data_IF_725647776948
#
_entry.id   IF_725647776948
#
_cell.length_a   1.000
_cell.length_b   1.000
_cell.length_c   1.000
_cell.angle_alpha   90.00
_cell.angle_beta   90.00
_cell.angle_gamma   90.00
#
_symmetry.space_group_name_H-M   'P 1'
#
loop_
_entity.id
_entity.type
_entity.pdbx_description
1 polymer ?
#
# COMPACT_ATOMS: atom_id res chain seq x y z
N UNK A 1 44.35 -8.14 9.47
CA UNK A 1 43.23 -7.41 9.73
C UNK A 1 42.76 -6.75 7.94
N UNK A 2 42.50 -7.51 7.53
CA UNK A 2 42.16 -7.56 6.03
C UNK A 2 40.38 -7.98 5.58
N UNK A 3 40.05 -8.78 7.04
CA UNK A 3 39.32 -9.58 6.17
C UNK A 3 37.74 -9.57 6.68
N UNK A 4 37.73 -8.08 7.58
CA UNK A 4 36.46 -7.58 8.29
C UNK A 4 35.74 -6.81 7.04
N UNK A 5 36.47 -6.39 6.37
CA UNK A 5 35.99 -5.23 5.65
C UNK A 5 34.77 -5.77 4.45
N UNK A 6 35.20 -6.75 4.20
CA UNK A 6 34.07 -7.52 3.04
C UNK A 6 32.92 -8.09 3.21
N UNK A 7 32.69 -7.98 4.86
CA UNK A 7 31.34 -8.71 5.43
C UNK A 7 30.35 -8.07 5.46
N UNK A 8 30.56 -6.34 5.60
CA UNK A 8 30.05 -5.13 5.81
C UNK A 8 28.65 -4.63 5.08
N UNK A 9 29.47 -4.42 3.55
CA UNK A 9 28.97 -4.57 2.09
C UNK A 9 27.95 -5.02 1.74
N UNK A 10 27.72 -6.10 2.18
CA UNK A 10 26.40 -7.53 2.12
C UNK A 10 25.31 -6.85 2.52
N UNK A 11 25.05 -6.50 3.68
CA UNK A 11 23.51 -6.01 4.04
C UNK A 11 22.89 -5.01 3.96
N UNK A 12 23.52 -4.23 3.07
CA UNK A 12 22.99 -2.85 3.13
C UNK A 12 21.98 -2.83 1.63
N UNK A 13 22.11 -4.15 0.38
CA UNK A 13 21.49 -4.12 -0.46
C UNK A 13 19.85 -4.43 -0.63
N UNK A 14 19.19 -5.00 0.15
CA UNK A 14 18.16 -5.24 0.34
C UNK A 14 17.04 -4.40 0.23
N UNK A 15 17.13 -2.98 0.88
CA UNK A 15 16.51 -2.07 1.29
C UNK A 15 15.77 -1.70 -0.11
N UNK A 16 16.09 -1.52 -0.75
CA UNK A 16 16.15 -0.99 -2.11
C UNK A 16 15.19 -1.43 -3.24
N UNK A 17 14.91 -2.56 -3.25
CA UNK A 17 14.66 -3.31 -4.30
C UNK A 17 12.45 -3.10 -3.92
N UNK A 18 12.08 -3.14 -2.64
CA UNK A 18 10.88 -3.16 -2.63
C UNK A 18 10.29 -1.95 -2.75
N UNK A 19 10.98 -0.30 -3.23
CA UNK A 19 10.49 0.47 -3.52
C UNK A 19 9.93 0.70 -5.02
N UNK A 20 10.93 -0.09 -6.06
CA UNK A 20 10.52 -0.10 -7.13
C UNK A 20 9.47 -1.37 -8.10
N UNK A 21 9.04 -2.03 -7.19
CA UNK A 21 8.27 -3.16 -7.37
C UNK A 21 7.08 -2.77 -8.69
N UNK A 22 6.54 -1.95 -8.34
CA UNK A 22 5.64 -1.15 -9.15
C UNK A 22 5.60 -0.21 -10.03
N UNK A 23 6.78 0.51 -10.52
CA UNK A 23 7.30 1.30 -11.23
C UNK A 23 7.04 1.29 -12.57
N UNK A 24 7.00 0.38 -13.11
CA UNK A 24 6.39 -0.01 -14.41
C UNK A 24 5.13 0.00 -14.69
N UNK A 25 4.51 0.39 -13.80
CA UNK A 25 3.00 0.64 -13.80
C UNK A 25 2.46 2.49 -13.73
N UNK A 26 3.73 2.86 -13.44
CA UNK A 26 3.14 4.66 -13.34
C UNK A 26 2.94 5.19 -14.38
N UNK A 27 3.74 5.04 -15.17
CA UNK A 27 2.81 6.04 -16.72
C UNK A 27 2.59 4.89 -17.51
N UNK A 28 2.04 3.81 -17.39
CA UNK A 28 1.01 3.26 -18.04
C UNK A 28 -0.05 3.97 -18.55
N UNK A 29 -0.44 3.91 -20.17
CA UNK A 29 -1.62 4.83 -20.84
C UNK A 29 -2.96 3.84 -20.12
N UNK A 30 -2.86 2.45 -19.88
CA UNK A 30 -3.80 1.74 -19.62
C UNK A 30 -4.19 1.36 -17.81
N UNK A 31 -3.40 2.21 -17.10
CA UNK A 31 -3.31 1.86 -15.50
C UNK A 31 -3.64 3.55 -15.70
N UNK A 32 -4.58 3.81 -14.68
CA UNK A 32 -4.88 4.86 -13.46
C UNK A 32 -3.43 4.42 -12.38
N UNK A 33 -3.19 5.77 -12.34
CA UNK A 33 -2.22 5.35 -10.80
C UNK A 33 -2.48 7.21 -9.98
N UNK A 34 -2.60 6.67 -8.78
CA UNK A 34 -2.12 7.78 -7.66
C UNK A 34 -0.90 7.22 -6.40
N UNK A 35 -0.37 8.18 -6.54
CA UNK A 35 1.59 8.48 -6.41
C UNK A 35 1.48 9.22 -5.16
N UNK A 36 1.48 9.23 -3.94
CA UNK A 36 2.40 10.38 -3.27
C UNK A 36 3.36 9.30 -1.86
N UNK A 37 4.41 10.68 -2.60
CA UNK A 37 5.73 10.37 -1.56
C UNK A 37 5.73 10.57 0.31
N UNK A 38 6.88 10.39 0.90
CA UNK A 38 6.58 11.35 1.80
C UNK A 38 6.76 12.97 1.90
N UNK A 39 7.21 13.11 0.65
CA UNK A 39 7.30 14.85 1.12
C UNK A 39 6.29 15.40 1.18
N UNK A 40 5.59 14.60 -0.13
CA UNK A 40 4.20 14.76 -0.36
C UNK A 40 2.83 14.92 1.38
N UNK A 41 3.18 13.74 2.16
CA UNK A 41 2.54 13.43 2.91
C UNK A 41 3.26 14.58 4.31
N UNK A 42 4.13 14.73 4.12
CA UNK A 42 4.80 15.91 4.50
C UNK A 42 4.28 17.11 5.03
N UNK A 43 4.24 17.48 3.43
CA UNK A 43 3.58 18.98 3.01
C UNK A 43 1.94 18.77 3.40
N UNK A 44 1.57 18.07 3.76
CA UNK A 44 -0.54 18.06 3.86
C UNK A 44 -0.22 17.93 5.40
N UNK A 45 0.29 17.52 5.77
CA UNK A 45 0.48 17.38 7.79
C UNK A 45 1.35 18.85 8.14
N UNK A 46 1.54 19.65 7.22
CA UNK A 46 1.50 21.00 7.89
C UNK A 46 0.58 21.83 7.83
N UNK A 47 -0.53 21.02 7.05
CA UNK A 47 -2.31 22.05 7.02
C UNK A 47 -2.61 22.11 8.43
N UNK A 48 -2.96 23.61 8.80
CA UNK A 48 -3.45 24.27 9.76
C UNK A 48 -5.11 23.35 9.84
N UNK A 49 -5.64 22.90 10.67
CA UNK A 49 -7.03 22.71 11.67
C UNK A 49 -7.07 22.55 12.59
N UNK A 50 -8.30 23.00 13.41
CA UNK A 50 -9.04 23.48 13.94
C UNK A 50 -10.14 22.66 14.92
N UNK A 51 -10.52 22.01 13.83
CA UNK A 51 -11.35 20.43 14.32
C UNK A 51 -10.66 19.20 14.55
N UNK A 52 -11.31 18.42 15.83
CA UNK A 52 -10.34 17.23 15.93
C UNK A 52 -10.20 16.19 15.33
N UNK A 53 -11.30 16.16 14.23
CA UNK A 53 -11.61 14.90 13.42
C UNK A 53 -10.28 15.26 11.62
N UNK A 54 -9.87 16.59 11.61
CA UNK A 54 -8.78 17.15 10.34
C UNK A 54 -7.53 16.81 11.27
N UNK A 55 -7.38 17.56 12.49
CA UNK A 55 -5.95 16.99 13.23
C UNK A 55 -5.56 15.41 13.45
N UNK A 56 -6.58 14.36 13.72
CA UNK A 56 -6.40 13.56 14.00
C UNK A 56 -5.75 12.65 12.59
N UNK A 57 -6.59 13.34 11.51
CA UNK A 57 -6.27 13.05 10.22
C UNK A 57 -4.36 13.22 9.26
N UNK A 58 -5.10 14.49 10.28
CA UNK A 58 -3.35 15.05 9.74
C UNK A 58 -2.15 14.19 10.73
N UNK A 59 -2.28 13.93 11.47
CA UNK A 59 -1.39 13.16 12.50
C UNK A 59 -1.31 11.83 12.01
N UNK A 60 -2.14 11.38 11.16
CA UNK A 60 -1.99 9.83 10.91
C UNK A 60 -1.20 10.16 9.69
N UNK A 61 -1.39 10.70 8.46
CA UNK A 61 -1.19 10.99 7.41
C UNK A 61 0.93 11.46 7.76
N UNK A 62 1.05 12.17 8.70
CA UNK A 62 2.25 12.08 9.29
C UNK A 62 3.36 10.98 9.66
N UNK A 63 2.38 9.82 9.61
CA UNK A 63 2.90 8.63 9.63
C UNK A 63 3.78 7.54 8.69
N UNK A 64 3.20 8.24 7.43
CA UNK A 64 2.87 7.48 6.09
C UNK A 64 4.26 8.09 5.15
N UNK A 65 4.71 7.16 4.67
CA UNK A 65 6.03 7.06 3.73
C UNK A 65 5.55 7.24 2.45
N UNK A 66 4.70 6.47 1.87
CA UNK A 66 4.19 5.90 0.58
C UNK A 66 2.71 5.49 0.43
N UNK A 67 2.25 6.17 -0.35
CA UNK A 67 1.02 5.81 -1.29
C UNK A 67 1.21 5.42 -2.73
N UNK A 68 0.93 3.70 -2.94
CA UNK A 68 0.27 3.64 -4.59
C UNK A 68 -0.55 2.54 -4.59
N UNK A 69 -1.26 3.46 -5.90
CA UNK A 69 -2.61 3.03 -6.06
C UNK A 69 -2.39 2.61 -7.71
N UNK A 70 -2.75 1.47 -7.88
CA UNK A 70 -2.66 1.13 -9.77
C UNK A 70 -4.38 0.56 -9.98
N UNK A 71 -4.62 0.67 -10.93
CA UNK A 71 -5.78 0.31 -11.47
C UNK A 71 -5.92 0.46 -12.86
N UNK A 72 -6.74 -0.91 -13.22
CA UNK A 72 -6.71 -0.94 -14.48
C UNK A 72 -8.20 -1.99 -15.10
N UNK A 73 -8.74 -1.63 -16.14
CA UNK A 73 -9.83 -2.84 -16.59
C UNK A 73 -9.14 -3.37 -17.53
N UNK A 74 -7.98 -3.32 -18.18
CA UNK A 74 -7.39 -3.99 -19.25
C UNK A 74 -6.33 -5.31 -18.89
N UNK A 75 -7.17 -6.29 -19.55
CA UNK A 75 -6.86 -7.76 -19.23
C UNK A 75 -5.37 -8.04 -19.14
N UNK A 76 -4.45 -7.78 -20.36
CA UNK A 76 -3.01 -7.79 -20.02
C UNK A 76 -2.69 -6.87 -19.28
N UNK A 77 -2.75 -5.39 -19.07
CA UNK A 77 -1.90 -4.84 -17.61
C UNK A 77 -2.74 -5.51 -15.99
N UNK A 78 -3.93 -6.34 -16.24
CA UNK A 78 -4.43 -7.16 -15.09
C UNK A 78 -3.76 -8.23 -15.00
N UNK A 79 -3.07 -9.32 -15.69
CA UNK A 79 -2.48 -10.24 -15.99
C UNK A 79 -0.94 -9.89 -15.00
N UNK A 80 -0.56 -8.73 -16.10
CA UNK A 80 1.41 -8.21 -15.89
C UNK A 80 1.22 -7.63 -13.84
N UNK A 81 -0.47 -7.07 -13.12
CA UNK A 81 -0.22 -6.70 -12.27
C UNK A 81 -0.10 -7.83 -11.14
N UNK A 82 -0.88 -8.70 -12.03
CA UNK A 82 -0.88 -10.17 -10.94
C UNK A 82 0.21 -10.90 -10.55
N UNK A 83 1.07 -10.67 -11.77
CA UNK A 83 2.38 -11.44 -11.89
C UNK A 83 3.36 -10.74 -10.43
N UNK A 84 2.98 -9.21 -10.82
CA UNK A 84 3.91 -8.66 -10.49
C UNK A 84 3.56 -8.41 -9.09
N UNK A 85 2.53 -8.48 -8.43
CA UNK A 85 1.78 -8.43 -6.63
C UNK A 85 2.10 -10.13 -6.21
N UNK A 86 2.22 -10.89 -7.24
CA UNK A 86 2.86 -12.62 -6.64
C UNK A 86 4.37 -12.32 -6.19
N UNK A 87 4.65 -11.77 -7.06
CA UNK A 87 6.34 -11.85 -7.22
C UNK A 87 6.46 -10.67 -6.14
N UNK A 88 6.35 -9.64 -5.94
CA UNK A 88 6.35 -8.84 -4.34
C UNK A 88 6.02 -9.70 -3.22
N UNK A 89 4.74 -10.31 -3.20
CA UNK A 89 4.44 -10.97 -1.87
C UNK A 89 5.70 -12.73 -1.58
N UNK A 90 6.12 -12.88 -3.03
CA UNK A 90 7.00 -13.97 -2.43
C UNK A 90 8.36 -13.34 -1.81
N UNK A 91 9.21 -12.09 -2.62
CA UNK A 91 9.94 -11.73 -1.86
C UNK A 91 10.06 -10.50 -0.80
N UNK A 92 8.99 -10.32 -0.40
CA UNK A 92 8.56 -9.52 0.82
C UNK A 92 8.01 -9.88 1.93
N UNK A 93 8.27 -10.30 3.21
CA UNK A 93 8.03 -10.90 4.01
C UNK A 93 6.57 -10.03 4.70
N UNK A 94 5.29 -10.22 4.43
CA UNK A 94 3.91 -9.90 4.35
C UNK A 94 3.04 -11.15 5.22
N UNK A 95 2.51 -10.47 6.15
CA UNK A 95 1.63 -11.92 6.65
C UNK A 95 -0.31 -11.08 5.95
N UNK A 96 -0.50 -12.42 5.85
CA UNK A 96 -2.47 -12.23 5.31
C UNK A 96 -2.97 -11.93 6.42
N UNK A 97 -3.65 -10.82 6.30
CA UNK A 97 -4.72 -10.52 7.57
C UNK A 97 -5.58 -10.50 7.28
N UNK A 98 -6.60 -10.55 5.64
CA UNK A 98 -7.35 -10.66 5.26
C UNK A 98 -8.05 -11.31 3.75
N UNK A 99 -8.73 -11.94 3.71
CA UNK A 99 -9.33 -12.55 2.09
C UNK A 99 -11.05 -12.68 2.21
N UNK A 100 -11.19 -11.61 1.15
CA UNK A 100 -12.35 -11.40 0.45
C UNK A 100 -13.15 -11.92 -0.90
N UNK A 101 -14.23 -12.37 -1.01
CA UNK A 101 -14.81 -12.93 -2.26
C UNK A 101 -16.42 -12.77 -2.19
N UNK A 102 -16.55 -11.17 -2.46
CA UNK A 102 -17.71 -10.95 -1.88
C UNK A 102 -18.38 -10.18 -3.54
N UNK A 103 -19.89 -10.28 -3.64
CA UNK A 103 -20.28 -9.71 -5.01
C UNK A 103 -18.91 -9.78 -6.32
N UNK A 104 -18.30 -10.68 -6.85
CA UNK A 104 -17.50 -10.65 -7.98
C UNK A 104 -15.78 -10.06 -7.79
N UNK A 105 -15.52 -9.98 -6.29
CA UNK A 105 -14.83 -9.06 -5.96
C UNK A 105 -13.39 -10.21 -5.62
N UNK A 106 -12.81 -10.01 -5.38
CA UNK A 106 -11.56 -11.12 -5.30
C UNK A 106 -10.97 -10.44 -4.46
N UNK A 107 -10.20 -10.19 -2.69
CA UNK A 107 -9.07 -9.17 -2.70
C UNK A 107 -8.31 -10.09 -1.55
N UNK A 108 -7.16 -9.50 -1.22
CA UNK A 108 -5.92 -10.47 -0.37
C UNK A 108 -5.72 -9.16 -0.05
N UNK A 109 -5.82 -8.77 1.04
CA UNK A 109 -4.77 -8.11 2.26
C UNK A 109 -3.74 -8.57 3.05
N UNK A 110 -2.11 -8.16 3.03
CA UNK A 110 -1.63 -8.12 3.38
C UNK A 110 -0.92 -7.42 4.49
N UNK A 111 -0.26 -7.56 5.58
CA UNK A 111 0.62 -6.33 6.22
C UNK A 111 1.66 -7.09 6.70
N UNK A 112 2.63 -5.70 6.55
CA UNK A 112 4.09 -6.20 7.43
C UNK A 112 3.77 -5.45 9.29
N UNK A 113 4.41 -6.24 10.17
CA UNK A 113 4.38 -5.80 11.26
C UNK A 113 4.92 -4.14 11.67
N UNK A 114 4.37 -3.38 12.25
CA UNK A 114 5.18 -2.14 12.63
C UNK A 114 6.36 -2.07 13.96
N UNK A 115 6.55 -1.00 14.64
CA UNK A 115 7.25 -0.91 15.56
C UNK A 115 6.73 -1.50 16.90
N UNK A 116 5.50 -0.90 17.00
CA UNK A 116 5.19 -1.72 18.23
C UNK A 116 3.59 -2.35 18.07
N UNK A 117 2.93 -3.28 19.07
CA UNK A 117 1.87 -3.39 19.02
C UNK A 117 0.77 -2.93 18.18
N UNK A 118 -0.31 -3.40 17.00
CA UNK A 118 -1.38 -2.61 16.82
C UNK A 118 -0.61 -1.92 15.32
N UNK A 119 0.83 -1.46 15.31
CA UNK A 119 0.82 -0.76 14.00
C UNK A 119 1.74 -1.75 13.37
N UNK A 120 1.29 -1.15 12.34
CA UNK A 120 2.01 -2.03 10.79
C UNK A 120 2.70 -1.10 10.17
N UNK A 121 3.90 -1.37 9.27
CA UNK A 121 4.65 -0.67 8.45
C UNK A 121 4.12 -1.03 6.92
N UNK A 122 3.80 -1.38 6.77
CA UNK A 122 3.00 -1.87 5.71
C UNK A 122 1.58 -2.54 5.45
N UNK A 123 0.89 -2.07 4.29
CA UNK A 123 -0.24 -2.52 4.19
C UNK A 123 -0.58 -2.42 2.71
N UNK A 124 -0.90 -4.03 2.22
CA UNK A 124 -0.63 -4.67 0.87
C UNK A 124 -2.11 -4.89 0.40
N UNK A 125 -2.56 -4.77 -0.51
CA UNK A 125 -3.80 -4.87 -0.90
C UNK A 125 -3.42 -5.13 -2.39
N UNK A 126 -3.89 -6.68 -2.72
CA UNK A 126 -4.71 -7.24 -4.65
C UNK A 126 -6.12 -7.09 -4.71
N UNK A 127 -6.34 -6.54 -5.59
CA UNK A 127 -8.22 -7.05 -5.42
C UNK A 127 -8.23 -7.06 -7.12
N UNK A 128 -9.25 -8.33 -7.43
CA UNK A 128 -9.33 -8.54 -8.83
C UNK A 128 -11.59 -8.62 -8.92
N UNK A 129 -11.54 -7.24 -9.60
CA UNK A 129 -13.32 -7.35 -9.37
C UNK A 129 -13.54 -8.14 -11.08
N UNK A 130 -14.98 -8.66 -11.31
CA UNK A 130 -15.28 -9.37 -12.12
C UNK A 130 -16.69 -8.64 -12.29
N UNK A 131 -17.23 -8.80 -13.60
CA UNK A 131 -18.54 -8.37 -14.34
C UNK A 131 -18.48 -6.83 -14.75
N UNK A 132 -19.54 -6.08 -14.13
CA UNK A 132 -19.06 -4.53 -14.63
C UNK A 132 -18.10 -4.10 -14.40
N UNK A 133 -17.83 -3.98 -13.10
CA UNK A 133 -16.21 -3.45 -13.01
C UNK A 133 -15.15 -3.53 -13.18
N UNK A 134 -15.14 -4.81 -13.71
CA UNK A 134 -13.84 -5.86 -14.07
C UNK A 134 -11.97 -5.12 -13.62
N UNK A 135 -11.89 -4.90 -12.85
CA UNK A 135 -10.96 -3.67 -12.72
C UNK A 135 -9.77 -5.03 -11.45
N UNK A 136 -8.70 -4.47 -11.59
CA UNK A 136 -7.81 -5.04 -11.22
C UNK A 136 -6.93 -3.90 -10.40
N UNK A 137 -6.56 -4.24 -8.89
CA UNK A 137 -6.22 -2.89 -8.57
C UNK A 137 -4.95 -3.33 -7.55
N UNK A 138 -4.18 -2.71 -7.69
CA UNK A 138 -2.86 -2.93 -5.92
C UNK A 138 -2.82 -1.89 -5.40
N UNK A 139 -2.89 -1.92 -4.13
CA UNK A 139 -2.91 -0.64 -3.33
C UNK A 139 -1.75 -1.17 -2.07
N UNK A 140 -0.67 -0.13 -2.33
CA UNK A 140 0.19 -0.08 -1.42
C UNK A 140 0.37 0.70 -0.36
N UNK A 141 0.71 0.99 0.53
CA UNK A 141 1.11 2.05 2.08
C UNK A 141 1.71 1.41 3.04
N UNK A 142 2.68 2.21 2.88
CA UNK A 142 4.27 2.23 3.47
C UNK A 142 4.06 3.55 4.91
N UNK A 143 4.43 3.08 5.56
CA UNK A 143 4.91 4.18 6.89
C UNK A 143 5.40 3.19 8.70
N UNK A 144 4.95 3.97 9.70
CA UNK A 144 4.26 3.25 10.83
C UNK A 144 2.94 3.79 11.37
N UNK A 145 1.77 3.18 10.97
CA UNK A 145 0.73 3.69 11.42
C UNK A 145 0.00 2.21 11.66
N UNK A 146 -1.27 3.07 12.35
CA UNK A 146 -2.78 2.14 13.07
C UNK A 146 -3.56 1.86 11.80
N UNK A 147 -3.46 0.63 11.95
CA UNK A 147 -4.64 -0.11 10.56
C UNK A 147 -6.01 0.20 10.93
N UNK A 148 -6.45 0.99 12.16
CA UNK A 148 -8.16 1.68 12.46
C UNK A 148 -7.97 2.84 11.81
N UNK A 149 -6.79 3.68 11.17
CA UNK A 149 -6.95 4.71 10.98
C UNK A 149 -6.85 4.85 9.06
N UNK A 150 -7.08 3.86 8.38
CA UNK A 150 -6.96 3.09 7.13
C UNK A 150 -8.26 3.85 6.37
N UNK A 151 -9.59 3.32 7.28
CA UNK A 151 -10.76 3.90 6.91
C UNK A 151 -10.51 5.52 6.74
N UNK A 152 -9.99 6.11 7.42
CA UNK A 152 -10.19 7.54 7.31
C UNK A 152 -9.36 8.20 5.83
N UNK A 153 -8.06 7.64 5.81
CA UNK A 153 -7.72 7.68 4.71
C UNK A 153 -7.95 7.36 3.58
N UNK A 154 -8.78 6.24 3.18
CA UNK A 154 -9.55 5.57 2.09
C UNK A 154 -10.55 6.63 1.59
N UNK A 155 -11.21 7.05 2.64
CA UNK A 155 -12.40 7.93 2.87
C UNK A 155 -12.36 9.72 1.97
N UNK A 156 -11.15 9.66 3.16
CA UNK A 156 -10.58 10.93 2.49
C UNK A 156 -9.87 11.62 1.52
N UNK A 157 -9.31 10.58 0.61
CA UNK A 157 -8.39 10.87 -0.11
C UNK A 157 -9.73 9.92 -1.61
N UNK A 158 -10.51 9.41 -1.26
CA UNK A 158 -11.77 8.71 -2.47
C UNK A 158 -10.97 7.33 -3.01
N UNK A 159 -10.26 6.68 -2.18
CA UNK A 159 -9.51 5.82 -2.54
C UNK A 159 -10.21 4.57 -3.49
N UNK A 160 -9.40 3.99 -4.41
CA UNK A 160 -10.65 2.44 -5.11
C UNK A 160 -10.02 1.75 -4.15
N UNK A 161 -10.77 0.68 -4.07
CA UNK A 161 -11.00 -0.57 -3.29
C UNK A 161 -11.03 -0.05 -1.38
N UNK A 162 -11.54 1.45 -1.19
CA UNK A 162 -11.55 1.68 0.24
C UNK A 162 -13.01 0.78 1.07
N UNK A 163 -13.30 0.29 -0.10
CA UNK A 163 -15.05 -0.64 0.33
C UNK A 163 -14.44 -2.08 0.80
N UNK A 164 -13.63 -2.08 0.90
CA UNK A 164 -12.52 -3.99 1.04
C UNK A 164 -11.77 -3.13 2.52
N UNK A 165 -11.08 -2.48 2.34
CA UNK A 165 -9.93 -1.51 3.02
C UNK A 165 -10.70 -1.21 4.29
N UNK A 166 -11.87 -0.69 4.20
CA UNK A 166 -12.82 -0.48 5.76
C UNK A 166 -12.99 -1.61 6.22
N UNK A 167 -13.44 -2.48 5.51
CA UNK A 167 -14.10 -4.02 6.25
C UNK A 167 -12.97 -4.69 6.80
N UNK A 168 -11.82 -4.41 6.70
CA UNK A 168 -10.53 -5.25 7.32
C UNK A 168 -9.87 -4.35 8.70
N UNK A 169 -10.11 -3.08 8.78
CA UNK A 169 -9.89 -2.29 9.95
C UNK A 169 -10.43 -2.61 11.10
N UNK A 170 -11.68 -3.34 10.48
CA UNK A 170 -12.79 -3.39 12.19
C UNK A 170 -12.81 -5.25 12.75
N UNK A 171 -11.67 -5.91 12.34
CA UNK A 171 -11.32 -6.90 13.23
C UNK A 171 -10.11 -7.09 14.11
#
# INVERSE_FOLDING_TARGET
MKKVLVTIVFFVTNIIFAQNSFAKFENQESISSIIVNDKMFELMGQIKASDKETMRYLSFIKTLDNLKVFVTSNTKNATEMKVAAEKYLKTNTLEALASSSIHGKNAKVYVKSGSSEGKVKELFMFLESYGKDNQTIIFSLTGDFDLNDIATLTTKMNLPGADVLNQTSHK
#
